data_IF_033352693932
#
_entry.id   IF_033352693932
#
_cell.length_a   1.000
_cell.length_b   1.000
_cell.length_c   1.000
_cell.angle_alpha   90.00
_cell.angle_beta   90.00
_cell.angle_gamma   90.00
#
_symmetry.space_group_name_H-M   'P 1'
#
loop_
_entity.id
_entity.type
_entity.pdbx_description
1 polymer ?
#
# COMPACT_ATOMS: atom_id res chain seq x y z
N UNK A 1 -10.60 22.30 -2.65
CA UNK A 1 -11.99 22.03 -3.61
C UNK A 1 -13.25 22.49 -2.77
N UNK A 2 -14.23 23.26 -3.13
CA UNK A 2 -15.04 23.71 -2.12
C UNK A 2 -16.35 22.17 -2.08
N UNK A 3 -16.51 22.01 -1.02
CA UNK A 3 -17.37 20.99 -0.88
C UNK A 3 -18.95 21.00 -0.86
N UNK A 4 -19.49 20.49 -2.69
CA UNK A 4 -20.12 21.06 -3.24
C UNK A 4 -21.42 20.05 -1.83
N UNK A 5 -22.55 21.31 -1.75
CA UNK A 5 -23.82 20.34 -0.79
C UNK A 5 -24.96 20.66 -2.05
N UNK A 6 -26.01 19.09 -2.02
CA UNK A 6 -26.61 19.22 -2.67
C UNK A 6 -27.98 19.23 -1.65
N UNK A 7 -29.18 19.62 -2.78
CA UNK A 7 -30.85 19.89 -1.54
C UNK A 7 -30.90 18.47 -2.04
N UNK A 8 -32.62 17.73 -1.80
CA UNK A 8 -32.40 16.56 -1.86
C UNK A 8 -33.49 16.61 -3.47
N UNK A 9 -34.11 17.82 -3.77
CA UNK A 9 -34.10 18.38 -5.21
C UNK A 9 -32.91 17.74 -6.02
N UNK A 10 -32.18 18.24 -5.82
CA UNK A 10 -30.64 18.45 -6.44
C UNK A 10 -30.27 16.81 -6.71
N UNK A 11 -30.38 16.30 -5.58
CA UNK A 11 -30.25 14.97 -5.81
C UNK A 11 -31.08 14.06 -6.69
N UNK A 12 -31.95 14.11 -6.19
CA UNK A 12 -33.33 13.81 -7.10
C UNK A 12 -32.94 13.85 -7.94
N UNK A 13 -32.72 14.72 -9.02
CA UNK A 13 -32.69 15.12 -10.39
C UNK A 13 -31.08 14.36 -11.21
N UNK A 14 -30.18 14.60 -10.11
CA UNK A 14 -29.39 14.20 -10.83
C UNK A 14 -29.49 12.07 -10.62
N UNK A 15 -30.26 11.68 -9.51
CA UNK A 15 -29.70 9.87 -9.17
C UNK A 15 -31.15 9.95 -10.35
N UNK A 16 -32.02 10.74 -11.32
CA UNK A 16 -33.12 10.50 -12.02
C UNK A 16 -34.16 10.26 -11.03
N UNK A 17 -34.74 10.44 -9.85
CA UNK A 17 -35.45 9.92 -9.09
C UNK A 17 -36.38 10.71 -8.11
N UNK A 18 -37.61 10.68 -7.68
CA UNK A 18 -38.41 11.56 -7.31
C UNK A 18 -38.18 12.38 -5.80
N UNK A 19 -38.17 13.54 -5.70
CA UNK A 19 -37.60 13.96 -4.60
C UNK A 19 -38.04 13.29 -2.98
N UNK A 20 -39.41 12.66 -3.48
CA UNK A 20 -40.00 11.75 -2.45
C UNK A 20 -39.29 10.31 -1.79
N UNK A 21 -38.70 10.25 -2.64
CA UNK A 21 -37.60 8.80 -2.92
C UNK A 21 -36.53 9.00 -2.00
N UNK A 22 -35.71 10.36 -2.44
CA UNK A 22 -34.48 10.80 -2.09
C UNK A 22 -35.04 11.21 -0.14
N UNK A 23 -35.44 11.84 0.24
CA UNK A 23 -35.98 11.66 1.47
C UNK A 23 -36.34 10.73 2.16
N UNK A 24 -37.44 9.49 1.41
CA UNK A 24 -36.75 8.13 2.38
C UNK A 24 -35.58 7.58 2.45
N UNK A 25 -35.02 7.67 1.37
CA UNK A 25 -33.52 7.42 1.88
C UNK A 25 -32.94 7.50 2.84
N UNK A 26 -32.89 9.04 3.34
CA UNK A 26 -32.25 9.76 3.97
C UNK A 26 -33.11 9.73 5.08
N UNK A 27 -34.47 9.24 5.51
CA UNK A 27 -35.19 8.73 6.87
C UNK A 27 -34.49 7.15 6.83
N UNK A 28 -34.52 6.26 6.10
CA UNK A 28 -33.93 5.65 5.97
C UNK A 28 -32.35 4.96 6.19
N UNK A 29 -31.66 5.68 6.82
CA UNK A 29 -30.48 5.98 6.56
C UNK A 29 -29.72 5.52 5.70
N UNK A 30 -29.71 5.24 4.65
CA UNK A 30 -29.55 4.58 3.31
C UNK A 30 -28.98 5.63 2.29
N UNK A 31 -29.13 7.07 2.85
CA UNK A 31 -28.72 8.17 1.84
C UNK A 31 -28.10 8.95 3.15
N UNK A 32 -26.54 9.41 3.17
CA UNK A 32 -25.88 9.86 4.38
C UNK A 32 -26.43 11.75 4.27
N UNK A 33 -26.95 12.33 5.03
CA UNK A 33 -27.37 13.86 4.95
C UNK A 33 -26.94 14.27 6.02
N UNK A 34 -26.59 15.62 5.92
CA UNK A 34 -26.91 16.54 7.23
C UNK A 34 -28.27 17.44 7.10
N UNK A 35 -29.46 17.46 8.23
CA UNK A 35 -30.22 18.44 8.31
C UNK A 35 -29.22 20.10 8.68
N UNK A 36 -29.99 20.88 7.76
CA UNK A 36 -29.43 22.52 8.00
C UNK A 36 -30.48 23.53 8.20
N UNK A 37 -31.24 23.71 8.71
CA UNK A 37 -32.18 24.72 8.79
C UNK A 37 -33.76 23.37 8.91
N UNK A 38 -34.23 23.98 7.84
CA UNK A 38 -35.01 23.29 7.56
C UNK A 38 -35.13 21.88 6.02
N UNK A 39 -34.58 22.54 5.49
CA UNK A 39 -33.74 21.28 4.45
C UNK A 39 -32.53 20.19 5.27
N UNK A 40 -32.31 19.26 4.01
CA UNK A 40 -31.77 18.14 4.23
C UNK A 40 -30.04 18.92 3.10
N UNK A 41 -29.18 18.52 3.61
CA UNK A 41 -28.03 18.84 2.59
C UNK A 41 -27.11 17.42 2.63
N UNK A 42 -27.18 17.36 1.23
CA UNK A 42 -26.19 15.75 0.60
C UNK A 42 -24.84 16.06 0.38
N UNK A 43 -23.74 15.76 1.42
CA UNK A 43 -22.53 15.91 0.58
C UNK A 43 -22.39 15.42 -0.94
N UNK A 44 -21.56 16.17 -2.10
CA UNK A 44 -21.38 15.22 -3.24
C UNK A 44 -20.98 14.25 -3.24
N UNK A 45 -19.90 13.79 -2.33
CA UNK A 45 -19.07 12.89 -2.38
C UNK A 45 -20.47 11.87 -1.67
N UNK A 46 -21.11 11.77 -0.65
CA UNK A 46 -21.98 10.79 -0.19
C UNK A 46 -22.73 10.44 -1.66
N UNK A 47 -23.79 11.64 -1.96
CA UNK A 47 -24.06 11.61 -3.52
C UNK A 47 -23.75 10.20 -4.57
N UNK A 48 -22.58 10.95 -4.51
CA UNK A 48 -21.74 9.73 -5.51
C UNK A 48 -21.09 8.17 -5.15
N UNK A 49 -21.38 8.52 -3.84
CA UNK A 49 -20.90 6.66 -2.88
C UNK A 49 -22.04 6.05 -3.06
N UNK A 50 -23.60 7.12 -2.91
CA UNK A 50 -24.94 6.02 -3.05
C UNK A 50 -25.08 5.94 -4.15
N UNK A 51 -24.53 6.78 -5.78
CA UNK A 51 -25.21 6.93 -6.98
C UNK A 51 -24.27 5.12 -7.73
N UNK A 52 -23.49 4.13 -6.57
CA UNK A 52 -22.43 3.52 -7.19
C UNK A 52 -21.39 4.41 -7.82
N UNK A 53 -21.26 5.34 -8.38
CA UNK A 53 -20.11 6.32 -8.69
C UNK A 53 -19.15 6.44 -8.04
N UNK A 54 -18.60 5.31 -7.09
CA UNK A 54 -17.21 6.16 -6.88
C UNK A 54 -16.25 6.20 -7.36
N UNK A 55 -16.30 7.73 -7.16
CA UNK A 55 -15.03 8.28 -7.87
C UNK A 55 -14.10 8.11 -7.19
N UNK A 56 -13.51 7.15 -5.92
CA UNK A 56 -12.94 6.35 -5.87
C UNK A 56 -11.67 5.77 -7.46
N UNK A 57 -11.45 6.80 -8.03
CA UNK A 57 -10.26 6.00 -9.03
C UNK A 57 -9.93 4.96 -7.76
N UNK A 58 -9.58 3.84 -8.27
CA UNK A 58 -9.02 2.32 -7.58
C UNK A 58 -7.90 2.96 -7.37
N UNK A 59 -7.57 3.26 -5.54
CA UNK A 59 -6.32 3.73 -5.10
C UNK A 59 -5.76 2.12 -5.73
N UNK A 60 -4.36 2.82 -6.89
CA UNK A 60 -3.71 1.83 -7.64
C UNK A 60 -3.40 0.70 -6.48
N UNK A 61 -3.93 -0.40 -6.66
CA UNK A 61 -4.22 -1.61 -5.83
C UNK A 61 -3.09 -2.45 -6.01
N UNK A 62 -2.11 -2.11 -7.69
CA UNK A 62 -1.08 -2.40 -8.02
C UNK A 62 0.13 -2.78 -6.54
N UNK A 63 -0.18 -4.03 -6.07
CA UNK A 63 0.84 -4.34 -5.21
C UNK A 63 2.14 -4.18 -6.04
N UNK A 64 3.44 -3.27 -5.46
CA UNK A 64 4.28 -2.87 -5.94
C UNK A 64 5.26 -3.82 -5.66
N UNK A 65 6.06 -4.85 -6.67
CA UNK A 65 7.02 -5.85 -5.83
C UNK A 65 8.52 -4.96 -6.75
N UNK A 66 9.77 -5.58 -6.22
CA UNK A 66 10.67 -4.62 -6.69
C UNK A 66 11.94 -6.40 -6.38
N UNK A 67 12.35 -6.66 -7.66
CA UNK A 67 13.73 -7.39 -7.59
C UNK A 67 14.92 -6.85 -7.55
N UNK A 68 15.72 -7.48 -6.14
CA UNK A 68 16.78 -6.45 -6.23
C UNK A 68 18.03 -8.08 -6.05
N UNK A 69 18.90 -7.75 -7.31
CA UNK A 69 20.42 -8.72 -7.22
C UNK A 69 21.42 -7.87 -6.91
N UNK A 70 22.33 -8.33 -5.65
CA UNK A 70 22.82 -7.97 -5.04
C UNK A 70 24.57 -8.76 -5.22
N UNK A 71 25.58 -8.43 -6.12
CA UNK A 71 26.37 -9.25 -5.55
C UNK A 71 27.98 -8.34 -5.07
N UNK A 72 28.69 -9.31 -4.02
CA UNK A 72 29.52 -8.13 -3.46
C UNK A 72 30.97 -9.10 -3.39
N UNK A 73 31.48 -9.08 -4.22
CA UNK A 73 32.52 -9.52 -4.64
C UNK A 73 33.85 -10.19 -3.64
N UNK A 74 34.93 -10.81 -3.51
CA UNK A 74 36.13 -10.42 -2.55
C UNK A 74 35.51 -11.14 -0.83
N UNK A 75 34.51 -11.91 -1.12
CA UNK A 75 33.93 -12.41 0.18
C UNK A 75 34.45 -14.09 0.21
N UNK A 76 35.11 -13.93 1.40
CA UNK A 76 35.00 -15.10 2.32
C UNK A 76 33.96 -16.09 2.48
N UNK A 77 34.00 -17.28 2.46
CA UNK A 77 33.24 -18.45 2.64
C UNK A 77 32.52 -18.19 3.84
N UNK A 78 33.38 -18.11 4.74
CA UNK A 78 32.54 -18.03 6.57
C UNK A 78 31.73 -16.22 6.41
N UNK A 79 32.52 -15.44 5.71
CA UNK A 79 31.91 -14.03 5.63
C UNK A 79 30.61 -14.18 5.08
N UNK A 80 30.56 -14.82 3.85
CA UNK A 80 28.89 -15.26 3.09
C UNK A 80 27.93 -15.85 4.15
N UNK A 81 28.94 -16.86 4.60
CA UNK A 81 27.80 -17.50 5.53
C UNK A 81 27.00 -17.13 6.48
N UNK A 82 27.93 -16.33 7.15
CA UNK A 82 27.61 -14.92 8.26
C UNK A 82 26.85 -14.22 8.05
N UNK A 83 26.92 -13.46 6.81
CA UNK A 83 25.90 -12.45 6.02
C UNK A 83 24.53 -13.20 5.75
N UNK A 84 24.78 -14.16 4.88
CA UNK A 84 23.26 -14.82 4.77
C UNK A 84 22.57 -15.05 6.24
N UNK A 85 22.90 -15.68 6.79
CA UNK A 85 22.09 -15.96 8.34
C UNK A 85 21.51 -13.97 8.96
N UNK A 86 22.50 -13.65 9.04
CA UNK A 86 22.31 -12.30 9.57
C UNK A 86 21.38 -11.53 8.14
N UNK A 87 21.58 -11.16 7.60
CA UNK A 87 19.92 -11.50 6.49
C UNK A 87 18.84 -11.92 6.84
N UNK A 88 19.20 -13.29 6.85
CA UNK A 88 17.84 -14.07 7.03
C UNK A 88 17.16 -13.63 8.03
N UNK A 89 18.35 -13.30 9.72
CA UNK A 89 17.80 -13.35 10.20
C UNK A 89 16.62 -11.75 10.90
N UNK A 90 17.19 -11.11 10.21
CA UNK A 90 16.35 -9.62 10.05
C UNK A 90 15.46 -9.87 9.21
N UNK A 91 14.92 -11.18 8.41
CA UNK A 91 13.72 -11.16 7.43
C UNK A 91 12.95 -11.45 8.94
N UNK A 92 13.24 -12.46 9.49
CA UNK A 92 12.61 -13.26 10.54
C UNK A 92 12.00 -12.72 11.95
N UNK A 93 12.89 -12.03 12.09
CA UNK A 93 12.95 -10.22 13.41
C UNK A 93 11.45 -9.49 12.99
N UNK A 94 10.95 -9.44 11.66
CA UNK A 94 10.10 -8.52 11.16
C UNK A 94 8.60 -9.33 11.19
N UNK A 95 8.09 -9.79 12.38
CA UNK A 95 6.86 -10.12 12.52
C UNK A 95 5.59 -9.14 11.97
N UNK A 96 5.91 -8.47 11.45
CA UNK A 96 4.62 -7.41 11.08
C UNK A 96 4.95 -7.09 9.63
N UNK A 97 4.66 -7.53 8.57
CA UNK A 97 4.42 -7.23 7.42
C UNK A 97 3.02 -7.95 6.48
N UNK A 98 2.47 -6.95 5.80
CA UNK A 98 1.52 -7.87 5.31
C UNK A 98 1.78 -8.45 4.10
N UNK A 99 2.89 -8.79 3.45
CA UNK A 99 3.77 -9.67 2.15
C UNK A 99 5.11 -10.07 2.82
N UNK A 100 5.04 -11.06 2.39
CA UNK A 100 6.24 -12.30 2.66
C UNK A 100 7.00 -11.83 1.23
N UNK A 101 8.37 -11.03 1.93
CA UNK A 101 9.69 -11.09 1.43
C UNK A 101 10.71 -12.68 0.97
N UNK A 102 11.18 -12.18 -0.52
CA UNK A 102 11.49 -13.51 -0.85
C UNK A 102 12.89 -13.42 -0.71
N UNK A 103 14.22 -14.26 -0.09
CA UNK A 103 15.33 -13.82 -0.04
C UNK A 103 16.09 -15.22 -0.25
N UNK A 104 16.83 -15.06 -1.89
CA UNK A 104 18.12 -16.51 -1.95
C UNK A 104 18.99 -15.75 -2.25
N UNK A 105 20.19 -16.26 -1.60
CA UNK A 105 21.30 -16.65 -1.73
C UNK A 105 22.05 -17.65 -2.31
N UNK A 106 23.36 -17.22 -3.09
CA UNK A 106 24.13 -18.12 -3.71
C UNK A 106 25.84 -17.52 -3.45
N UNK A 107 26.48 -18.25 -3.08
CA UNK A 107 28.17 -17.92 -2.79
C UNK A 107 28.62 -18.91 -4.04
N UNK A 108 29.66 -18.33 -4.99
CA UNK A 108 30.16 -18.96 -5.86
C UNK A 108 31.87 -18.85 -5.10
N UNK A 109 32.02 -20.07 -4.75
CA UNK A 109 33.57 -20.09 -3.99
C UNK A 109 35.19 -20.07 -5.08
N UNK A 110 34.78 -19.96 -6.06
CA UNK A 110 35.99 -20.01 -7.05
C UNK A 110 35.92 -18.68 -7.44
N UNK A 111 34.72 -17.74 -7.54
CA UNK A 111 34.91 -16.39 -7.70
C UNK A 111 35.14 -15.29 -6.41
N UNK A 112 35.19 -16.28 -5.19
CA UNK A 112 34.41 -15.58 -3.98
C UNK A 112 33.43 -14.35 -4.50
N UNK A 113 32.39 -14.50 -4.71
CA UNK A 113 31.06 -13.97 -5.04
C UNK A 113 29.83 -14.26 -4.75
N UNK A 114 29.41 -13.29 -3.55
CA UNK A 114 28.55 -13.62 -2.97
C UNK A 114 27.14 -12.93 -3.57
N UNK A 115 25.83 -13.46 -4.52
CA UNK A 115 24.85 -13.12 -4.56
C UNK A 115 23.82 -13.25 -3.80
N UNK A 116 22.61 -12.06 -4.12
CA UNK A 116 21.74 -11.83 -3.00
C UNK A 116 21.00 -11.51 -3.79
N UNK A 117 19.41 -12.58 -4.34
CA UNK A 117 18.07 -12.37 -4.59
C UNK A 117 16.96 -11.90 -3.74
N UNK A 118 16.58 -10.71 -4.01
CA UNK A 118 15.89 -10.03 -2.67
C UNK A 118 14.08 -9.71 -3.78
N UNK A 119 13.01 -10.02 -3.38
CA UNK A 119 11.56 -9.71 -3.86
C UNK A 119 10.90 -9.22 -2.78
N UNK A 120 10.41 -8.27 -3.09
CA UNK A 120 9.28 -7.93 -2.11
C UNK A 120 9.08 -6.21 -2.46
N UNK A 121 8.16 -5.83 -1.26
CA UNK A 121 7.78 -4.09 -1.44
C UNK A 121 8.99 -3.29 -1.40
N UNK A 122 8.76 -2.10 -2.12
CA UNK A 122 10.44 -0.76 -2.62
C UNK A 122 11.00 -0.45 -1.26
N UNK A 123 10.09 -0.49 0.08
CA UNK A 123 10.32 0.05 1.30
C UNK A 123 11.23 -1.03 2.37
N UNK A 124 10.75 -2.64 1.92
CA UNK A 124 11.19 -3.78 2.69
C UNK A 124 12.50 -4.32 1.98
N UNK A 125 12.27 -3.63 0.66
CA UNK A 125 13.54 -4.20 -0.01
C UNK A 125 14.86 -2.64 -0.01
N UNK A 126 14.09 -1.50 0.45
CA UNK A 126 15.35 -0.80 1.19
C UNK A 126 15.89 -0.47 2.32
N UNK A 127 15.12 -1.13 3.30
CA UNK A 127 15.63 -0.97 4.56
C UNK A 127 16.85 -2.44 4.35
N UNK A 128 16.34 -3.37 3.91
CA UNK A 128 17.57 -4.49 3.83
C UNK A 128 18.81 -4.43 3.38
N UNK A 129 18.54 -3.55 1.92
CA UNK A 129 19.97 -3.28 1.27
C UNK A 129 20.71 -2.55 2.26
N UNK A 130 19.88 -1.35 3.08
CA UNK A 130 20.67 -0.19 4.01
C UNK A 130 21.08 -0.80 4.69
N UNK A 131 20.80 -1.91 5.55
CA UNK A 131 21.24 -2.90 6.69
C UNK A 131 22.35 -3.38 6.21
N UNK A 132 22.51 -4.15 4.57
CA UNK A 132 24.14 -4.43 4.09
C UNK A 132 24.67 -3.70 3.54
N UNK A 133 24.48 -2.54 3.21
CA UNK A 133 25.32 -1.21 3.22
C UNK A 133 26.32 -0.88 4.73
N UNK A 134 25.41 -1.16 5.54
CA UNK A 134 25.70 -0.62 6.76
C UNK A 134 27.01 -1.33 8.06
N UNK A 135 26.38 -3.10 7.52
CA UNK A 135 26.64 -3.97 7.69
C UNK A 135 28.51 -4.11 7.02
N UNK A 136 28.97 -3.77 5.83
CA UNK A 136 29.44 -4.17 4.32
C UNK A 136 30.77 -3.03 4.96
N UNK A 137 30.36 -1.73 5.55
CA UNK A 137 30.99 -0.40 5.62
C UNK A 137 31.66 -0.74 6.99
N UNK A 138 30.86 -1.59 7.97
CA UNK A 138 31.60 -1.53 9.53
C UNK A 138 32.75 -2.29 9.51
N UNK A 139 33.03 -3.32 8.21
CA UNK A 139 34.11 -4.69 7.77
C UNK A 139 35.19 -3.94 7.21
N UNK A 140 35.15 -2.49 7.35
CA UNK A 140 36.20 -1.80 6.20
C UNK A 140 37.14 -1.14 7.00
#
# INVERSE_FOLDING_TARGET
MSEEFYTAEQAAERLKLHPKTVLRLIREERLRATRIGKSYRILRSDLEAFAGVSNSAPALQAEVYVTSVVEVPDLSAEMSNRLTVLMQAMLISRHRRPHVMQFNAAYDAERQLQKFILIGTPSDTAELLNSLDAYLKALR
#
